data_IF_031022970292
#
_entry.id   IF_031022970292
#
_cell.length_a   1.000
_cell.length_b   1.000
_cell.length_c   1.000
_cell.angle_alpha   90.00
_cell.angle_beta   90.00
_cell.angle_gamma   90.00
#
_symmetry.space_group_name_H-M   'P 1'
#
loop_
_entity.id
_entity.type
_entity.pdbx_description
1 polymer ?
#
# COMPACT_ATOMS: atom_id res chain seq x y z
N UNK A 1 49.84 -24.02 -11.58
CA UNK A 1 49.10 -25.00 -12.47
C UNK A 1 47.42 -24.76 -13.11
N UNK A 2 46.94 -24.63 -14.11
CA UNK A 2 45.76 -24.52 -14.20
C UNK A 2 45.17 -25.62 -15.31
N UNK A 3 43.57 -26.25 -15.07
CA UNK A 3 43.04 -26.24 -16.30
C UNK A 3 41.19 -25.77 -15.56
N UNK A 4 40.35 -25.66 -16.52
CA UNK A 4 39.49 -25.03 -17.50
C UNK A 4 38.42 -24.68 -17.21
N UNK A 5 38.00 -23.66 -18.20
CA UNK A 5 36.53 -23.22 -18.44
C UNK A 5 35.72 -24.15 -18.50
N UNK A 6 34.12 -24.22 -18.30
CA UNK A 6 33.18 -23.75 -19.83
C UNK A 6 32.43 -22.82 -19.88
N UNK A 7 32.12 -22.28 -20.71
CA UNK A 7 31.78 -21.42 -21.87
C UNK A 7 30.64 -22.20 -21.94
N UNK A 8 29.17 -21.70 -21.57
CA UNK A 8 28.21 -21.91 -22.25
C UNK A 8 27.37 -20.58 -23.04
N UNK A 9 27.22 -20.88 -25.00
CA UNK A 9 27.22 -19.88 -25.29
C UNK A 9 24.98 -20.45 -25.65
N UNK A 10 24.58 -19.24 -26.29
CA UNK A 10 23.55 -18.99 -27.21
C UNK A 10 21.73 -19.78 -26.85
N UNK A 11 21.06 -18.91 -26.42
CA UNK A 11 19.56 -19.11 -27.26
C UNK A 11 19.13 -18.00 -27.43
N UNK A 12 19.01 -17.17 -28.38
CA UNK A 12 17.96 -16.04 -29.49
C UNK A 12 16.44 -16.63 -29.18
N UNK A 13 15.60 -16.29 -28.81
CA UNK A 13 14.20 -16.67 -29.19
C UNK A 13 13.26 -14.97 -28.75
N UNK A 14 13.70 -14.08 -30.49
CA UNK A 14 12.80 -12.93 -30.67
C UNK A 14 10.70 -14.01 -30.90
N UNK A 15 10.09 -13.05 -30.13
CA UNK A 15 8.90 -13.30 -31.14
C UNK A 15 8.58 -11.51 -31.30
N UNK A 16 8.40 -10.81 -32.15
CA UNK A 16 7.60 -9.72 -32.78
C UNK A 16 6.51 -10.24 -33.24
N UNK A 17 5.70 -9.64 -32.86
CA UNK A 17 4.46 -9.48 -33.30
C UNK A 17 3.00 -8.63 -32.59
N UNK A 18 3.46 -7.48 -33.11
CA UNK A 18 2.26 -6.58 -34.16
C UNK A 18 0.94 -6.79 -34.26
N UNK A 19 0.49 -5.64 -33.77
CA UNK A 19 -1.16 -4.83 -34.39
C UNK A 19 -2.23 -5.94 -34.59
N UNK A 20 -3.54 -5.61 -34.05
CA UNK A 20 -4.57 -5.34 -35.12
C UNK A 20 -5.53 -4.58 -33.78
N UNK A 21 -6.22 -3.12 -33.89
CA UNK A 21 -7.26 -3.22 -34.94
C UNK A 21 -8.68 -3.90 -34.63
N UNK A 22 -9.78 -3.12 -34.00
CA UNK A 22 -10.87 -2.93 -34.58
C UNK A 22 -11.41 -3.06 -33.07
N UNK A 23 -12.57 -1.68 -33.15
CA UNK A 23 -12.80 -1.07 -34.41
C UNK A 23 -14.55 -1.85 -34.31
N UNK A 24 -15.09 -1.43 -33.47
CA UNK A 24 -17.08 -1.73 -33.87
C UNK A 24 -17.68 -0.22 -33.56
N UNK A 25 -18.32 -0.11 -34.72
CA UNK A 25 -19.48 1.51 -34.91
C UNK A 25 -20.61 1.59 -34.51
N UNK A 26 -20.91 2.69 -34.56
CA UNK A 26 -21.98 2.83 -34.30
C UNK A 26 -23.67 2.41 -34.20
N UNK A 27 -24.56 2.85 -33.33
CA UNK A 27 -25.84 3.03 -33.90
C UNK A 27 -26.22 5.08 -33.65
N UNK A 28 -27.41 5.00 -35.39
CA UNK A 28 -27.16 6.12 -35.86
C UNK A 28 -28.62 6.42 -35.71
N UNK A 29 -28.54 8.15 -35.10
CA UNK A 29 -29.90 8.73 -35.86
C UNK A 29 -31.12 8.38 -35.50
N UNK A 30 -32.30 9.39 -34.62
CA UNK A 30 -33.01 10.25 -35.14
C UNK A 30 -33.24 11.30 -33.97
N UNK A 31 -33.15 12.45 -34.15
CA UNK A 31 -34.73 13.54 -35.00
C UNK A 31 -35.35 14.26 -34.04
N UNK A 32 -35.27 15.25 -33.79
CA UNK A 32 -35.56 16.34 -33.21
C UNK A 32 -37.24 16.57 -33.09
N UNK A 33 -38.18 17.51 -32.06
CA UNK A 33 -38.43 18.07 -31.89
C UNK A 33 -39.08 18.96 -30.94
N UNK A 34 -38.70 20.46 -30.26
CA UNK A 34 -39.74 21.24 -29.18
C UNK A 34 -40.04 22.19 -30.08
N UNK A 35 -41.15 23.24 -29.11
CA UNK A 35 -42.31 22.94 -28.10
C UNK A 35 -43.37 23.05 -28.17
N UNK A 36 -44.26 23.51 -27.95
CA UNK A 36 -44.98 24.73 -26.52
C UNK A 36 -45.57 24.69 -25.41
N UNK A 37 -45.04 26.11 -25.27
CA UNK A 37 -45.08 26.41 -23.83
C UNK A 37 -46.61 26.05 -22.83
N UNK A 38 -46.20 26.74 -21.46
CA UNK A 38 -47.43 26.64 -20.43
C UNK A 38 -48.24 25.73 -20.16
N UNK A 39 -48.13 25.14 -18.77
CA UNK A 39 -48.84 25.72 -17.65
C UNK A 39 -48.64 24.67 -16.46
N UNK A 40 -47.83 25.50 -15.50
CA UNK A 40 -47.79 24.71 -13.92
C UNK A 40 -48.99 25.46 -13.62
N UNK A 41 -49.73 24.82 -11.92
CA UNK A 41 -49.11 24.99 -10.91
C UNK A 41 -48.69 23.61 -10.32
N UNK A 42 -48.68 23.26 -9.17
CA UNK A 42 -48.73 22.68 -7.76
C UNK A 42 -47.63 21.65 -7.77
N UNK A 43 -46.49 21.69 -7.04
CA UNK A 43 -46.11 20.58 -6.34
C UNK A 43 -47.10 19.80 -5.85
N UNK A 44 -46.91 18.34 -5.33
CA UNK A 44 -46.78 17.52 -4.55
C UNK A 44 -45.15 16.40 -4.50
N UNK A 45 -44.52 17.16 -4.15
CA UNK A 45 -43.18 16.21 -4.28
C UNK A 45 -43.75 15.05 -3.17
N UNK A 46 -43.63 13.67 -3.44
CA UNK A 46 -43.27 12.62 -2.73
C UNK A 46 -42.36 12.68 -2.29
N UNK A 47 -42.13 12.90 -0.78
CA UNK A 47 -40.67 12.35 -0.39
C UNK A 47 -40.26 11.79 -0.51
N UNK A 48 -39.29 11.44 -1.17
CA UNK A 48 -38.00 10.52 -1.39
C UNK A 48 -37.44 10.51 0.02
N UNK A 49 -37.20 9.12 0.29
CA UNK A 49 -36.54 8.87 1.54
C UNK A 49 -34.82 9.53 1.59
N UNK A 50 -34.36 10.66 2.07
CA UNK A 50 -33.26 10.78 1.94
C UNK A 50 -32.11 10.31 1.80
N UNK A 51 -31.64 9.79 0.63
CA UNK A 51 -30.53 9.17 0.94
C UNK A 51 -29.35 9.38 2.44
N UNK A 52 -29.51 7.98 3.35
CA UNK A 52 -28.59 8.23 4.29
C UNK A 52 -27.01 8.35 3.65
N UNK A 53 -27.03 9.81 4.20
CA UNK A 53 -25.39 9.97 4.20
C UNK A 53 -24.57 9.08 4.20
N UNK A 54 -24.04 8.08 3.52
CA UNK A 54 -23.04 6.88 3.63
C UNK A 54 -22.01 7.93 4.66
N UNK A 55 -21.96 7.42 5.89
CA UNK A 55 -20.57 7.99 6.68
C UNK A 55 -19.49 7.83 5.66
N UNK A 56 -19.11 9.33 5.53
CA UNK A 56 -17.49 9.36 4.59
C UNK A 56 -16.81 8.48 5.76
N UNK A 57 -15.83 7.60 5.59
CA UNK A 57 -14.94 7.05 6.76
C UNK A 57 -14.15 8.36 6.64
N UNK A 58 -14.16 8.64 7.88
CA UNK A 58 -13.28 9.71 8.57
C UNK A 58 -11.83 8.94 8.51
N UNK A 59 -10.64 9.23 7.73
CA UNK A 59 -9.64 8.81 7.67
C UNK A 59 -9.03 8.75 8.70
N UNK A 60 -8.09 7.27 8.87
CA UNK A 60 -8.08 6.78 10.30
C UNK A 60 -6.84 7.49 10.44
N UNK A 61 -6.55 8.54 11.65
CA UNK A 61 -5.66 9.39 12.14
C UNK A 61 -4.06 8.34 12.42
N UNK A 62 -3.44 7.56 11.37
CA UNK A 62 -2.83 7.19 11.80
C UNK A 62 -1.57 7.47 12.81
N UNK A 63 -1.22 6.80 13.72
CA UNK A 63 0.01 7.41 14.23
C UNK A 63 1.48 6.95 13.64
N UNK A 64 2.44 8.61 13.44
CA UNK A 64 3.30 8.48 12.81
C UNK A 64 4.95 8.38 13.27
N UNK A 65 5.32 7.28 13.37
CA UNK A 65 6.58 6.88 13.84
C UNK A 65 7.55 7.58 13.80
N UNK A 66 8.10 8.18 12.96
CA UNK A 66 8.83 9.11 12.63
C UNK A 66 9.24 10.45 13.41
N UNK A 67 8.39 10.84 13.96
CA UNK A 67 7.43 11.86 15.01
C UNK A 67 8.43 11.86 16.29
N UNK A 68 8.57 10.59 16.88
CA UNK A 68 9.34 10.30 18.18
C UNK A 68 11.05 10.71 17.63
N UNK A 69 11.09 10.87 19.13
CA UNK A 69 12.62 11.60 19.37
C UNK A 69 14.01 10.21 19.28
N UNK A 70 13.33 9.32 20.22
CA UNK A 70 13.73 8.13 20.53
C UNK A 70 13.28 6.80 19.99
N UNK A 71 14.69 5.65 19.81
CA UNK A 71 14.43 4.89 19.45
C UNK A 71 12.52 3.72 20.06
N UNK A 72 12.65 3.72 21.65
CA UNK A 72 12.06 3.01 21.77
C UNK A 72 10.47 3.69 21.69
N UNK A 73 10.49 5.14 21.56
CA UNK A 73 9.07 5.58 20.95
C UNK A 73 8.70 5.63 19.49
N UNK A 74 9.79 5.52 18.66
CA UNK A 74 9.34 5.31 16.96
C UNK A 74 9.03 3.39 17.21
N UNK A 75 9.60 2.58 18.02
CA UNK A 75 8.72 1.41 17.89
C UNK A 75 7.31 1.46 18.51
N UNK A 76 6.91 1.78 19.47
CA UNK A 76 6.02 1.83 20.23
C UNK A 76 4.87 2.96 19.08
N UNK A 77 5.59 3.53 18.39
CA UNK A 77 4.73 4.21 17.23
C UNK A 77 4.53 3.28 15.94
N UNK A 78 5.64 2.28 15.86
CA UNK A 78 5.34 1.21 14.61
C UNK A 78 4.23 -0.07 15.06
N UNK A 79 4.07 -0.28 16.25
CA UNK A 79 3.23 -0.81 16.84
C UNK A 79 1.69 -0.71 16.91
N UNK A 80 1.49 1.21 17.25
CA UNK A 80 0.51 1.76 17.32
C UNK A 80 -0.02 1.76 15.55
N UNK A 81 0.73 2.11 15.01
CA UNK A 81 0.23 2.49 13.64
C UNK A 81 -0.32 1.10 13.03
N UNK A 82 0.12 -0.30 13.34
CA UNK A 82 -0.10 -1.64 12.48
C UNK A 82 -1.99 -2.05 14.15
N UNK A 83 -1.87 -1.58 14.78
CA UNK A 83 -3.43 -2.00 15.39
C UNK A 83 -4.06 -1.05 14.84
N UNK A 84 -3.51 0.69 14.76
CA UNK A 84 -4.61 1.21 13.92
C UNK A 84 -4.92 0.63 12.53
N UNK A 85 -4.38 -0.51 12.25
CA UNK A 85 -4.56 -0.38 10.62
C UNK A 85 -5.13 -1.76 10.87
N UNK A 86 -4.85 -2.48 11.39
CA UNK A 86 -5.75 -3.90 12.08
C UNK A 86 -6.65 -3.07 12.69
N UNK A 87 -7.56 -2.39 13.01
CA UNK A 87 -8.64 -2.02 13.25
C UNK A 87 -9.48 -1.58 12.30
N UNK A 88 -8.95 -1.70 11.33
CA UNK A 88 -9.85 -0.78 9.98
C UNK A 88 -10.69 -1.93 9.33
N UNK A 89 -11.39 -1.15 8.61
CA UNK A 89 -12.60 -2.31 7.59
C UNK A 89 -11.34 -2.85 6.43
N UNK A 90 -12.23 -3.49 5.62
CA UNK A 90 -11.36 -3.47 4.41
C UNK A 90 -11.57 -2.59 3.16
N UNK A 91 -12.34 -1.59 3.30
CA UNK A 91 -12.46 -0.89 2.43
C UNK A 91 -11.26 0.92 2.86
N UNK A 92 -11.51 1.06 4.12
CA UNK A 92 -10.37 1.91 4.34
C UNK A 92 -8.70 1.27 4.41
N UNK A 93 -8.81 0.32 4.57
CA UNK A 93 -7.75 -0.48 4.32
C UNK A 93 -7.22 -0.20 2.65
N UNK A 94 -7.71 -0.93 1.79
CA UNK A 94 -6.83 -0.22 0.31
C UNK A 94 -7.36 1.14 0.31
N UNK A 95 -8.52 1.99 0.63
CA UNK A 95 -8.21 3.48 0.50
C UNK A 95 -7.43 4.03 0.92
N UNK A 96 -6.19 3.58 2.06
CA UNK A 96 -5.39 4.27 2.74
C UNK A 96 -4.64 3.37 2.69
N UNK A 97 -4.12 2.60 1.70
CA UNK A 97 -3.00 1.76 1.47
C UNK A 97 -1.55 2.62 1.39
N UNK A 98 -1.77 3.32 0.63
CA UNK A 98 -0.44 4.52 0.21
C UNK A 98 -0.21 5.07 1.48
N UNK A 99 -1.10 6.10 2.20
CA UNK A 99 -1.06 6.83 3.00
C UNK A 99 0.08 5.68 4.25
N UNK A 100 -0.14 4.45 4.26
CA UNK A 100 0.23 3.45 5.39
C UNK A 100 1.79 3.06 5.10
N UNK A 101 2.07 2.92 3.41
CA UNK A 101 2.76 2.57 2.90
C UNK A 101 3.94 3.89 3.22
N UNK A 102 3.72 4.79 3.50
CA UNK A 102 4.68 6.24 3.06
C UNK A 102 5.08 5.88 5.27
N UNK A 103 4.08 5.48 5.97
CA UNK A 103 4.63 5.52 7.32
C UNK A 103 5.07 4.73 7.23
N UNK A 104 5.26 3.62 6.52
CA UNK A 104 6.30 2.16 7.37
C UNK A 104 7.46 2.65 6.42
N UNK A 105 7.57 3.24 5.30
CA UNK A 105 8.91 3.91 4.58
C UNK A 105 9.19 4.72 5.78
N UNK A 106 8.94 6.04 6.36
CA UNK A 106 9.47 7.07 6.68
C UNK A 106 9.69 6.41 8.49
N UNK A 107 8.83 5.82 8.88
CA UNK A 107 9.12 5.58 10.50
C UNK A 107 10.07 4.64 10.40
N UNK A 108 10.39 2.94 9.90
CA UNK A 108 11.10 2.26 9.53
C UNK A 108 13.07 3.20 9.26
N UNK A 109 12.67 3.96 8.62
CA UNK A 109 13.78 4.72 7.93
C UNK A 109 14.25 5.58 9.23
N UNK A 110 13.56 6.32 10.03
CA UNK A 110 13.92 7.07 11.39
C UNK A 110 14.34 5.94 12.87
N UNK A 111 13.62 4.92 12.56
CA UNK A 111 14.01 3.35 13.66
C UNK A 111 15.33 3.31 13.20
N UNK A 112 15.68 3.23 12.34
CA UNK A 112 17.48 2.43 11.83
C UNK A 112 18.21 3.94 11.84
N UNK A 113 17.66 5.49 11.97
CA UNK A 113 18.34 6.87 12.16
C UNK A 113 19.02 6.01 14.08
N UNK A 114 17.88 5.94 15.11
CA UNK A 114 17.93 5.83 16.42
C UNK A 114 17.89 4.59 16.56
N UNK A 115 17.87 3.60 16.12
CA UNK A 115 18.22 2.09 16.25
C UNK A 115 20.07 2.11 16.73
N UNK A 116 19.70 1.19 18.04
CA UNK A 116 21.26 0.39 18.20
C UNK A 116 22.58 0.01 16.86
N UNK A 117 23.86 0.13 17.44
CA UNK A 117 24.63 -0.44 16.17
C UNK A 117 24.50 -2.18 15.97
N UNK A 118 24.22 -2.55 15.12
CA UNK A 118 24.05 -3.92 14.54
C UNK A 118 21.88 -4.00 13.94
N UNK A 119 21.42 -2.97 14.74
CA UNK A 119 19.92 -3.01 14.24
C UNK A 119 19.77 -1.94 13.47
N UNK A 120 20.51 -0.76 13.16
CA UNK A 120 20.06 -0.05 11.94
C UNK A 120 19.94 -0.25 10.48
N UNK A 121 20.23 -1.24 10.03
CA UNK A 121 20.49 -2.21 8.54
C UNK A 121 19.72 -2.65 8.17
N UNK A 122 19.47 -3.41 9.46
CA UNK A 122 17.84 -4.49 9.41
C UNK A 122 16.99 -3.43 9.51
N UNK A 123 16.54 -2.56 10.17
CA UNK A 123 15.68 -1.46 9.93
C UNK A 123 15.32 -0.29 8.77
N UNK A 124 17.00 -0.53 8.42
CA UNK A 124 16.62 -0.16 6.97
C UNK A 124 16.73 -0.40 5.50
N UNK A 125 16.76 -1.70 5.48
CA UNK A 125 16.40 -2.60 4.58
C UNK A 125 14.97 -2.69 4.72
N UNK A 126 13.84 -2.91 5.52
CA UNK A 126 12.89 -2.46 5.84
C UNK A 126 12.17 -1.45 5.32
N UNK A 127 12.79 -0.36 5.63
CA UNK A 127 12.85 1.25 4.91
C UNK A 127 12.07 1.29 3.42
N UNK A 128 13.76 0.27 2.88
CA UNK A 128 14.07 0.72 1.58
C UNK A 128 12.60 -0.08 0.65
N UNK A 129 12.76 -1.75 1.40
CA UNK A 129 11.27 -2.76 0.54
C UNK A 129 10.11 -2.06 0.43
N UNK A 130 9.65 -1.53 1.93
CA UNK A 130 8.48 -0.79 1.86
C UNK A 130 8.60 0.61 0.77
N UNK A 131 10.03 1.44 0.88
CA UNK A 131 9.84 2.55 -0.27
C UNK A 131 9.32 1.65 -1.93
N UNK A 132 10.32 0.69 -2.12
CA UNK A 132 9.99 0.20 -3.71
C UNK A 132 8.47 -0.14 -4.03
N UNK A 133 7.60 -0.66 -2.80
CA UNK A 133 6.28 -0.94 -2.89
C UNK A 133 5.62 0.17 -3.55
N UNK A 134 5.66 1.28 -1.88
CA UNK A 134 5.15 2.16 -2.01
C UNK A 134 5.76 3.28 -3.74
N UNK A 135 6.27 3.75 -4.23
CA UNK A 135 7.07 4.20 -5.12
C UNK A 135 6.46 3.22 -6.48
N UNK A 136 5.93 1.93 -6.39
CA UNK A 136 5.17 1.35 -7.62
C UNK A 136 3.67 1.12 -7.52
N UNK A 137 3.46 1.51 -5.92
CA UNK A 137 1.95 1.81 -5.88
C UNK A 137 1.34 3.07 -6.29
N UNK A 138 2.31 4.21 -6.10
CA UNK A 138 2.11 5.75 -6.76
C UNK A 138 1.87 5.78 -8.02
N UNK A 139 2.74 5.26 -8.85
CA UNK A 139 3.30 5.03 -9.95
C UNK A 139 1.89 4.43 -11.30
N UNK A 140 1.64 3.27 -10.20
CA UNK A 140 0.32 2.66 -11.01
C UNK A 140 -0.83 3.41 -10.69
N UNK A 141 -0.88 4.51 -10.11
CA UNK A 141 -2.22 5.06 -9.48
C UNK A 141 -2.95 4.54 -8.64
N UNK A 142 -2.03 4.02 -7.34
CA UNK A 142 -2.60 2.92 -6.67
C UNK A 142 -3.54 1.94 -6.46
N UNK A 143 -3.51 1.21 -7.31
CA UNK A 143 -4.11 -0.19 -8.35
C UNK A 143 -3.60 -1.13 -7.36
N UNK A 144 -4.12 -1.72 -5.60
CA UNK A 144 -4.00 -2.72 -5.26
C UNK A 144 -3.51 -4.45 -5.55
N UNK A 145 -4.32 -4.27 -6.99
CA UNK A 145 -4.29 -5.58 -7.92
C UNK A 145 -3.22 -5.76 -8.69
N UNK A 146 -2.44 -4.71 -8.34
CA UNK A 146 -1.07 -4.40 -9.49
C UNK A 146 -0.25 -5.80 -9.12
N UNK A 147 -0.02 -7.10 -9.74
CA UNK A 147 1.13 -7.99 -9.24
C UNK A 147 2.14 -7.78 -8.74
N UNK A 148 2.85 -6.86 -9.76
CA UNK A 148 4.49 -6.14 -9.06
C UNK A 148 4.26 -5.88 -7.79
N UNK A 149 3.08 -4.91 -7.50
CA UNK A 149 2.66 -3.87 -6.26
C UNK A 149 2.78 -5.29 -4.88
N UNK A 150 1.90 -6.33 -5.77
CA UNK A 150 2.00 -7.41 -4.56
C UNK A 150 2.90 -8.26 -4.69
N UNK A 151 4.00 -8.40 -5.54
CA UNK A 151 5.43 -9.23 -5.18
C UNK A 151 6.40 -8.20 -4.53
N UNK A 152 6.35 -6.95 -4.74
CA UNK A 152 7.16 -5.75 -3.94
C UNK A 152 6.44 -6.21 -2.29
N UNK A 153 5.52 -5.80 -2.46
CA UNK A 153 4.71 -5.79 -0.75
C UNK A 153 5.12 -7.31 0.14
N UNK A 154 4.75 -8.04 -0.82
CA UNK A 154 5.24 -9.66 0.00
C UNK A 154 6.77 -9.88 0.41
N UNK A 155 7.79 -9.38 -0.43
CA UNK A 155 8.95 -9.19 -0.16
C UNK A 155 9.21 -8.38 0.63
N UNK A 156 8.24 -6.87 1.31
CA UNK A 156 8.99 -5.91 2.02
C UNK A 156 8.43 -6.82 3.20
N UNK A 157 6.91 -6.99 3.29
CA UNK A 157 6.72 -8.14 4.69
C UNK A 157 7.52 -9.57 4.69
N UNK A 158 8.50 -9.76 4.02
CA UNK A 158 9.33 -10.96 4.61
C UNK A 158 10.25 -10.73 5.38
N UNK A 159 11.12 -8.95 4.35
CA UNK A 159 12.39 -8.43 5.42
C UNK A 159 11.73 -7.58 6.96
N UNK A 160 10.28 -7.74 7.10
CA UNK A 160 9.94 -6.84 7.81
C UNK A 160 9.73 -7.99 8.91
N UNK A 161 9.21 -9.32 8.76
CA UNK A 161 9.08 -10.77 9.77
C UNK A 161 9.92 -11.03 10.19
N UNK A 162 11.40 -10.73 9.16
CA UNK A 162 12.53 -11.21 9.35
C UNK A 162 13.44 -10.44 10.62
N UNK A 163 13.30 -8.61 10.08
CA UNK A 163 13.44 -7.53 11.45
C UNK A 163 12.69 -7.80 12.28
N UNK A 164 11.24 -8.08 12.72
CA UNK A 164 10.57 -8.65 13.77
C UNK A 164 10.98 -9.59 14.92
N UNK A 165 11.51 -10.79 14.02
CA UNK A 165 12.01 -11.61 14.59
C UNK A 165 13.36 -11.61 15.00
N UNK A 166 13.74 -10.73 14.51
CA UNK A 166 15.47 -10.88 14.82
C UNK A 166 15.65 -9.91 16.21
N UNK A 167 14.72 -8.52 15.71
CA UNK A 167 14.56 -7.83 17.42
C UNK A 167 13.64 -7.78 18.20
N UNK A 168 13.33 -8.66 18.22
CA UNK A 168 11.79 -8.75 19.23
C UNK A 168 12.45 -8.78 20.88
N UNK A 169 13.52 -9.54 20.86
CA UNK A 169 14.31 -10.05 22.06
C UNK A 169 15.09 -8.60 22.37
N UNK A 170 15.83 -7.94 21.69
CA UNK A 170 16.26 -6.70 21.83
C UNK A 170 15.51 -5.58 22.45
N UNK A 171 14.57 -5.89 21.83
CA UNK A 171 13.69 -4.55 21.65
C UNK A 171 12.54 -4.45 23.10
N UNK A 172 11.92 -5.80 23.24
CA UNK A 172 11.75 -5.85 24.53
C UNK A 172 12.41 -5.76 25.62
N UNK A 173 13.83 -5.93 25.65
CA UNK A 173 14.52 -6.18 27.05
C UNK A 173 15.06 -4.59 27.51
N UNK A 174 15.33 -3.78 25.96
CA UNK A 174 15.36 -2.16 25.90
C UNK A 174 14.11 -1.32 26.52
N UNK A 175 13.30 -1.90 25.35
CA UNK A 175 11.73 -0.39 25.32
C UNK A 175 10.54 -1.48 26.10
N UNK A 176 10.58 -3.00 26.70
CA UNK A 176 9.19 -3.61 27.27
C UNK A 176 8.20 -3.63 26.40
N UNK A 177 8.53 -3.57 25.15
CA UNK A 177 7.55 -3.65 23.65
C UNK A 177 7.46 -5.04 23.47
N UNK A 178 6.75 -5.67 23.38
CA UNK A 178 6.57 -7.33 22.16
C UNK A 178 6.19 -6.50 20.88
N UNK A 179 7.07 -6.54 20.05
CA UNK A 179 6.76 -6.80 18.60
C UNK A 179 6.78 -8.02 17.85
N UNK A 180 6.19 -9.01 18.64
CA UNK A 180 6.02 -10.49 17.96
C UNK A 180 5.06 -10.50 16.68
N UNK A 181 3.73 -9.29 17.93
CA UNK A 181 2.67 -9.44 17.19
C UNK A 181 2.39 -8.23 15.91
N UNK A 182 4.05 -7.93 15.63
CA UNK A 182 4.07 -7.34 13.95
C UNK A 182 4.17 -8.67 12.99
N UNK A 183 5.08 -9.42 13.49
CA UNK A 183 4.77 -10.68 12.67
C UNK A 183 3.79 -11.25 11.85
N UNK A 184 3.55 -10.94 10.76
CA UNK A 184 2.67 -12.03 9.78
C UNK A 184 2.26 -13.72 10.15
N UNK A 185 1.10 -13.85 10.57
CA UNK A 185 1.02 -15.06 10.55
C UNK A 185 1.24 -16.11 9.36
N UNK A 186 2.25 -17.12 9.06
CA UNK A 186 1.78 -17.71 8.02
C UNK A 186 0.75 -18.65 8.27
N UNK A 187 -0.49 -18.30 7.39
CA UNK A 187 -1.40 -19.69 7.22
C UNK A 187 -1.97 -19.97 5.89
#
# INVERSE_FOLDING_TARGET
>A
MKPPHPIRLVAVVGVTSALLLSGCQSHKDQIAEEPPASTSPTEKVLQSPTPSATATPTAGSYTDPSKADTYCGAIGGLVALNDEANAQDEKTIIDEMGTRLDLLVTGTAHISKLAPEGAAQDWEAVSNDYGKAADLFKSSGGQVSNTNFLLLLSAATKTADKTYKDQAEPVDDECGIDITELIAEEK
#
